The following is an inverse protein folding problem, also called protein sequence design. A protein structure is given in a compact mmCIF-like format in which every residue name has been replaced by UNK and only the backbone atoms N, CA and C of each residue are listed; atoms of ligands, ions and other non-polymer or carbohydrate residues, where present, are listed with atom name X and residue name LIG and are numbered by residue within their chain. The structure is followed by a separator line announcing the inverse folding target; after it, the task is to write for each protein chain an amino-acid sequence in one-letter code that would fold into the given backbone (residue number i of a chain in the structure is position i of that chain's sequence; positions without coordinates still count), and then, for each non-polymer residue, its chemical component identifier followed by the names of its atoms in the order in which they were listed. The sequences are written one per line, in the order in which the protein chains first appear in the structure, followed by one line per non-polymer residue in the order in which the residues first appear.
data_IF_931819686043
#
_entry.id   IF_931819686043
#
_cell.length_a   1.000
_cell.length_b   1.000
_cell.length_c   1.000
_cell.angle_alpha   90.00
_cell.angle_beta   90.00
_cell.angle_gamma   90.00
#
_symmetry.space_group_name_H-M   'P 1'
#
loop_
_entity.id
_entity.type
_entity.pdbx_description
1 polymer ?
#
# COMPACT_ATOMS: atom_id res chain seq x y z
N UNK A 1 2.02 22.33 -8.52
CA UNK A 1 0.06 22.38 -7.45
C UNK A 1 1.19 21.63 -5.98
N UNK A 2 1.07 21.97 -4.83
CA UNK A 2 1.22 21.29 -3.62
C UNK A 2 0.50 20.59 -2.83
N UNK A 3 0.24 19.25 -4.07
CA UNK A 3 -0.83 18.45 -2.98
C UNK A 3 -0.64 17.32 -4.14
N UNK A 4 -0.90 15.91 -2.99
CA UNK A 4 -1.52 14.96 -3.53
C UNK A 4 -2.54 14.77 -3.83
N UNK A 5 -2.95 14.39 -5.38
CA UNK A 5 -4.12 13.96 -5.67
C UNK A 5 -4.55 12.32 -5.60
N UNK A 6 -6.09 11.58 -5.99
CA UNK A 6 -7.11 11.18 -6.45
C UNK A 6 -6.33 9.99 -7.10
N UNK A 7 -6.20 11.19 -8.09
CA UNK A 7 -5.65 10.33 -9.48
C UNK A 7 -4.42 9.73 -9.86
N UNK A 8 -3.50 10.95 -8.89
CA UNK A 8 -1.90 10.63 -8.76
C UNK A 8 -1.97 8.98 -8.17
N UNK A 9 -2.90 8.87 -6.73
CA UNK A 9 -2.48 7.57 -6.15
C UNK A 9 -3.41 6.94 -6.80
N UNK A 10 -4.29 6.39 -7.45
CA UNK A 10 -4.95 5.72 -8.63
C UNK A 10 -3.68 5.51 -9.54
N UNK A 11 -3.00 5.96 -10.55
CA UNK A 11 -2.23 5.71 -11.16
C UNK A 11 -0.68 5.02 -10.75
N UNK A 12 -0.44 5.31 -9.38
CA UNK A 12 0.63 4.59 -8.72
C UNK A 12 -0.25 2.67 -8.42
N UNK A 13 -1.45 3.07 -7.43
CA UNK A 13 -1.38 1.85 -7.69
C UNK A 13 -2.09 0.91 -9.16
N UNK A 14 -2.82 1.59 -10.02
CA UNK A 14 -2.73 0.79 -11.34
C UNK A 14 -1.67 0.09 -11.92
N UNK A 15 -0.82 1.29 -11.78
CA UNK A 15 0.79 0.57 -12.05
C UNK A 15 1.22 -0.34 -11.40
N UNK A 16 0.74 -0.86 -9.81
CA UNK A 16 1.66 -1.64 -8.99
C UNK A 16 1.02 -3.37 -9.12
N UNK A 17 2.55 -4.07 -9.30
CA UNK A 17 1.99 -4.91 -9.24
C UNK A 17 2.48 -5.85 -7.61
N UNK A 18 0.91 -6.24 -7.38
CA UNK A 18 1.14 -6.52 -6.49
C UNK A 18 0.83 -8.36 -6.09
N UNK A 19 1.79 -8.99 -5.44
CA UNK A 19 1.60 -10.39 -4.60
C UNK A 19 0.87 -10.53 -4.02
N UNK A 20 0.11 -12.31 -3.81
CA UNK A 20 -0.82 -12.37 -2.63
C UNK A 20 0.06 -13.91 -2.25
N UNK A 21 0.56 -13.62 -0.89
CA UNK A 21 1.47 -15.07 -0.07
C UNK A 21 -0.21 -15.52 0.94
N UNK A 22 -0.47 -16.61 0.96
CA UNK A 22 -0.87 -17.01 2.25
C UNK A 22 0.20 -18.06 2.79
N UNK A 23 0.13 -18.03 4.52
CA UNK A 23 0.82 -18.64 5.71
C UNK A 23 -0.15 -18.96 6.43
N UNK A 24 0.10 -20.57 7.02
CA UNK A 24 -0.62 -21.37 7.87
C UNK A 24 -1.94 -21.40 7.90
N UNK A 25 -2.57 -21.16 6.44
CA UNK A 25 -4.55 -21.65 6.63
C UNK A 25 -4.81 -20.70 7.00
N UNK A 26 -4.20 -19.45 7.38
CA UNK A 26 -5.04 -18.08 7.79
C UNK A 26 -4.55 -16.75 8.14
N UNK A 27 -3.32 -16.39 7.18
CA UNK A 27 -2.31 -15.69 7.20
C UNK A 27 -2.73 -15.20 5.93
N UNK A 28 -3.19 -14.05 5.36
CA UNK A 28 -3.30 -12.85 3.72
C UNK A 28 -1.87 -12.53 3.98
N UNK A 29 -0.70 -12.08 3.38
CA UNK A 29 0.40 -10.97 3.16
C UNK A 29 0.17 -11.00 1.55
N UNK A 30 -0.07 -9.24 1.64
CA UNK A 30 0.24 -8.72 0.34
C UNK A 30 1.51 -7.99 0.16
N UNK A 31 1.93 -7.68 -0.62
CA UNK A 31 3.34 -7.22 -1.22
C UNK A 31 2.75 -6.68 -2.33
N UNK A 32 3.29 -5.30 -2.51
CA UNK A 32 2.79 -4.32 -3.58
C UNK A 32 4.84 -3.72 -3.90
N UNK A 33 4.48 -3.72 -5.45
CA UNK A 33 5.85 -3.41 -5.76
C UNK A 33 5.34 -2.52 -6.90
N UNK A 34 5.86 -0.57 -5.93
CA UNK A 34 5.50 0.14 -6.46
C UNK A 34 6.10 0.96 -8.04
N UNK A 35 5.35 1.64 -9.23
CA UNK A 35 6.31 1.97 -10.11
C UNK A 35 7.86 2.19 -10.08
N UNK A 36 7.97 2.83 -8.74
CA UNK A 36 8.76 3.37 -8.32
C UNK A 36 9.98 2.38 -8.31
N UNK A 37 9.89 0.99 -7.95
CA UNK A 37 10.94 0.11 -6.97
C UNK A 37 10.65 -0.11 -5.82
N UNK A 38 10.13 0.77 -5.21
CA UNK A 38 9.61 0.83 -3.81
C UNK A 38 8.77 -0.50 -3.56
N UNK A 39 9.02 -1.40 -2.28
CA UNK A 39 8.29 -2.61 -2.02
C UNK A 39 7.18 -1.93 -0.63
N UNK A 40 5.77 -2.44 -0.76
CA UNK A 40 5.31 -2.20 0.86
C UNK A 40 4.43 -3.49 0.92
N UNK A 41 4.55 -3.99 2.00
CA UNK A 41 4.24 -5.32 2.58
C UNK A 41 3.51 -5.11 3.47
N UNK A 42 2.04 -5.66 3.37
CA UNK A 42 0.84 -5.63 4.84
C UNK A 42 0.40 -7.05 4.52
N UNK A 43 -0.06 -7.43 6.10
CA UNK A 43 -0.29 -8.05 6.50
C UNK A 43 -2.10 -8.34 7.27
N UNK A 44 -2.80 -10.25 7.13
CA UNK A 44 -3.98 -10.19 7.98
C UNK A 44 -4.01 -11.36 8.26
N UNK A 45 -4.00 -11.24 9.60
CA UNK A 45 -4.22 -12.84 9.97
C UNK A 45 -5.40 -13.09 10.86
N UNK A 46 -5.85 -14.37 10.92
CA UNK A 46 -7.19 -14.40 11.38
C UNK A 46 -6.72 -15.79 12.87
N UNK A 47 -7.68 -15.51 13.95
CA UNK A 47 -7.72 -16.48 14.92
C UNK A 47 -7.68 -17.73 14.66
N UNK A 48 -9.07 -18.13 13.70
CA UNK A 48 -9.72 -19.42 13.46
C UNK A 48 -9.37 -19.30 12.13
N UNK A 49 -8.98 -20.31 11.44
CA UNK A 49 -8.78 -20.61 10.25
C UNK A 49 -10.30 -20.92 9.83
N UNK A 50 -11.08 -21.35 10.47
CA UNK A 50 -12.61 -21.92 10.27
C UNK A 50 -13.04 -20.32 9.18
N UNK A 51 -13.02 -19.04 10.21
CA UNK A 51 -13.71 -17.66 9.86
C UNK A 51 -12.06 -17.37 8.91
N UNK A 52 -11.44 -17.87 7.93
CA UNK A 52 -10.59 -17.04 7.21
C UNK A 52 -11.15 -16.90 5.46
N UNK A 53 -11.32 -15.78 5.24
CA UNK A 53 -11.66 -15.57 3.88
C UNK A 53 -10.17 -14.99 3.49
N UNK A 54 -9.56 -14.81 2.89
CA UNK A 54 -8.38 -14.86 2.05
C UNK A 54 -8.83 -13.68 1.12
N UNK A 55 -10.06 -13.39 0.64
CA UNK A 55 -10.39 -12.24 -0.32
C UNK A 55 -10.37 -11.22 0.71
N UNK A 56 -11.08 -11.32 1.42
CA UNK A 56 -11.44 -10.42 2.67
C UNK A 56 -9.90 -9.83 3.39
N UNK A 57 -9.06 -10.38 3.63
CA UNK A 57 -7.70 -10.10 4.13
C UNK A 57 -6.89 -9.96 2.78
N UNK A 58 -6.78 -9.85 1.39
CA UNK A 58 -6.56 -9.32 0.16
C UNK A 58 -6.84 -7.78 0.44
N UNK A 59 -8.39 -7.66 0.59
CA UNK A 59 -8.86 -6.55 0.48
C UNK A 59 -8.55 -5.84 1.74
N UNK A 60 -8.11 -5.72 3.09
CA UNK A 60 -7.54 -5.17 4.03
C UNK A 60 -6.05 -5.06 3.60
N UNK A 61 -5.38 -5.87 3.27
CA UNK A 61 -4.18 -5.75 3.03
C UNK A 61 -3.87 -4.47 1.89
N UNK A 62 -4.78 -4.69 0.98
CA UNK A 62 -4.72 -3.48 -0.42
C UNK A 62 -4.99 -2.17 0.27
N UNK A 63 -6.25 -2.29 0.78
CA UNK A 63 -6.42 -0.43 1.67
C UNK A 63 -5.47 -0.19 2.61
N UNK A 64 -4.93 -0.66 3.65
CA UNK A 64 -3.24 -0.49 3.76
C UNK A 64 -2.76 -0.25 3.30
N UNK A 65 -2.12 -0.73 1.98
CA UNK A 65 -1.40 -0.17 1.07
C UNK A 65 -1.45 1.02 0.48
N UNK A 66 -2.79 1.35 0.49
CA UNK A 66 -3.06 2.66 -0.14
C UNK A 66 -3.11 3.69 0.75
N UNK A 67 -3.08 3.70 1.94
CA UNK A 67 -2.99 4.37 3.14
C UNK A 67 -1.55 4.60 3.16
N UNK A 68 -0.45 3.81 2.88
CA UNK A 68 0.65 3.81 3.13
C UNK A 68 1.62 4.54 2.07
N UNK A 69 0.61 4.30 0.87
CA UNK A 69 1.13 5.14 -0.55
C UNK A 69 0.86 6.41 0.01
N UNK A 70 -0.54 7.03 0.16
CA UNK A 70 -1.13 8.55 0.73
C UNK A 70 0.35 8.96 1.47
N UNK A 71 0.45 8.43 2.68
CA UNK A 71 1.56 8.59 3.59
C UNK A 71 2.83 8.78 3.25
N UNK A 72 3.37 7.43 2.46
CA UNK A 72 4.85 8.32 1.72
C UNK A 72 5.33 8.93 0.52
N UNK A 73 3.54 9.41 -0.27
CA UNK A 73 3.80 10.59 -1.36
C UNK A 73 3.81 11.77 -0.59
N UNK A 74 2.67 12.25 0.23
CA UNK A 74 2.51 13.14 1.37
C UNK A 74 4.41 13.83 1.93
N UNK A 75 4.99 12.72 2.33
CA UNK A 75 6.49 12.84 2.98
C UNK A 75 7.12 13.80 1.56
N UNK A 76 7.36 12.31 0.92
CA UNK A 76 7.91 12.91 -0.43
C UNK A 76 7.85 14.39 -0.92
N UNK A 77 6.64 14.74 -1.49
CA UNK A 77 5.87 15.68 -1.70
C UNK A 77 6.82 16.88 -0.51
N UNK A 78 6.49 16.88 0.79
CA UNK A 78 6.92 17.76 1.59
C UNK A 78 8.50 18.06 1.53
N UNK A 79 9.30 16.66 1.73
CA UNK A 79 10.83 16.62 1.63
C UNK A 79 10.91 17.56 0.17
N UNK A 80 10.16 17.02 -0.83
CA UNK A 80 11.23 18.10 -2.28
C UNK A 80 10.70 19.06 -1.82
N UNK A 81 10.05 20.13 -1.54
CA UNK A 81 9.69 21.36 -0.73
C UNK A 81 10.80 21.91 -0.33
N UNK A 82 10.94 20.98 0.74
CA UNK A 82 11.99 21.71 1.59
C UNK A 82 13.08 21.80 0.98
N UNK A 83 13.62 20.91 0.51
CA UNK A 83 14.73 20.87 -0.56
C UNK A 83 15.14 22.24 -1.80
N UNK A 84 13.65 22.32 -1.93
CA UNK A 84 13.64 24.04 -3.11
C UNK A 84 13.89 25.39 -2.35
N UNK A 85 13.66 25.02 -0.56
CA UNK A 85 13.66 26.28 0.17
C UNK A 85 11.94 26.46 0.43
N UNK A 86 10.81 26.17 -0.46
CA UNK A 86 9.59 26.44 -0.12
C UNK A 86 8.78 26.35 1.15
N UNK A 87 9.27 25.09 1.77
CA UNK A 87 8.67 24.91 3.42
C UNK A 87 10.14 24.61 3.82
#
# INVERSE_FOLDING_TARGET
MNKITLEHINNILDNTKFEVDEKHGKLTIVTALLPNGFTVTESSGCVDPVNYDKNIGIGICKRKITDKIWYLEGYCLQQKLYEKGEK
#
